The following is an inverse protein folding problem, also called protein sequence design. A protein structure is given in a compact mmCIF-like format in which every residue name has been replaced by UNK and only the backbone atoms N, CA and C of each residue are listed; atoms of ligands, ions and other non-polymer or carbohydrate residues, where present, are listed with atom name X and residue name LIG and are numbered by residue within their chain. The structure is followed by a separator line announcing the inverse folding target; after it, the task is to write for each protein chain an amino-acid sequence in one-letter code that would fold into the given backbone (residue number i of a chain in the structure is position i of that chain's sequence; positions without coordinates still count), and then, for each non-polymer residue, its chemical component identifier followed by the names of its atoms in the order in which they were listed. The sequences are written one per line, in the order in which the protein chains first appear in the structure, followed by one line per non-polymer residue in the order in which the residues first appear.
data_IF_130775837155
#
_entry.id   IF_130775837155
#
_cell.length_a   1.000
_cell.length_b   1.000
_cell.length_c   1.000
_cell.angle_alpha   90.00
_cell.angle_beta   90.00
_cell.angle_gamma   90.00
#
_symmetry.space_group_name_H-M   'P 1'
#
loop_
_entity.id
_entity.type
_entity.pdbx_description
1 polymer ?
#
# COMPACT_ATOMS: atom_id res chain seq x y z
N UNK A 1 -1.48 0.37 -40.01
CA UNK A 1 -1.74 -0.61 -38.61
C UNK A 1 -3.65 -0.74 -38.42
N UNK A 2 -4.01 -1.55 -38.01
CA UNK A 2 -5.69 -1.53 -37.66
C UNK A 2 -5.82 -1.24 -36.44
N UNK A 3 -6.60 -0.43 -36.46
CA UNK A 3 -7.21 0.28 -35.10
C UNK A 3 -8.14 -0.62 -34.56
N UNK A 4 -7.51 -0.91 -33.32
CA UNK A 4 -8.62 -1.90 -32.27
C UNK A 4 -9.72 -0.89 -31.79
N UNK A 5 -10.69 -1.99 -31.54
CA UNK A 5 -11.92 -1.53 -31.21
C UNK A 5 -11.63 -0.94 -29.64
N UNK A 6 -12.26 -0.12 -29.17
CA UNK A 6 -12.31 0.74 -28.22
C UNK A 6 -12.53 0.08 -26.82
N UNK A 7 -13.37 -1.24 -26.88
CA UNK A 7 -13.36 -2.17 -25.88
C UNK A 7 -12.66 -3.27 -25.76
N UNK A 8 -11.75 -3.31 -26.64
CA UNK A 8 -10.16 -4.51 -26.83
C UNK A 8 -9.10 -3.57 -26.61
N UNK A 9 -9.17 -2.23 -26.73
CA UNK A 9 -7.93 -1.45 -25.98
C UNK A 9 -8.51 -0.92 -24.42
N UNK A 10 -9.48 -0.83 -24.07
CA UNK A 10 -9.33 -0.80 -22.33
C UNK A 10 -9.01 -1.71 -21.57
N UNK A 11 -9.29 -3.10 -22.00
CA UNK A 11 -9.05 -4.65 -21.16
C UNK A 11 -7.36 -4.91 -21.31
N UNK A 12 -6.50 -4.29 -22.86
CA UNK A 12 -5.83 -4.22 -23.06
C UNK A 12 -4.45 -4.26 -21.88
N UNK A 13 -3.31 -4.90 -21.70
CA UNK A 13 -2.24 -4.46 -20.61
C UNK A 13 -1.47 -3.42 -21.48
N UNK A 14 -0.78 -2.48 -21.05
CA UNK A 14 -0.16 -1.11 -21.11
C UNK A 14 0.50 -1.65 -22.42
N UNK A 15 1.72 -2.66 -22.55
CA UNK A 15 2.95 -3.06 -23.04
C UNK A 15 2.13 -3.76 -24.08
N UNK A 16 1.06 -4.58 -24.12
CA UNK A 16 0.04 -4.71 -25.66
C UNK A 16 -0.41 -3.33 -26.53
N UNK A 17 -0.04 -2.46 -26.27
CA UNK A 17 -0.92 -0.79 -26.68
C UNK A 17 0.28 0.11 -27.02
N UNK A 18 0.30 0.49 -28.33
CA UNK A 18 1.07 1.71 -28.59
C UNK A 18 0.93 2.95 -28.04
N UNK A 19 1.44 3.99 -27.71
CA UNK A 19 1.13 5.29 -27.35
C UNK A 19 -0.13 5.90 -27.63
N UNK A 20 -0.39 6.06 -28.43
CA UNK A 20 -1.82 6.49 -28.45
C UNK A 20 -2.79 5.59 -28.38
N UNK A 21 -2.65 4.18 -28.53
CA UNK A 21 -3.75 3.59 -27.59
C UNK A 21 -4.18 3.37 -26.13
N UNK A 22 -2.35 4.18 -25.36
CA UNK A 22 -2.87 3.91 -23.98
C UNK A 22 -2.87 5.14 -23.66
N UNK A 23 -3.21 6.21 -24.63
CA UNK A 23 -3.63 7.52 -24.06
C UNK A 23 -5.23 7.59 -24.09
N UNK A 24 -5.41 6.79 -25.45
CA UNK A 24 -7.17 6.70 -25.71
C UNK A 24 -7.35 6.07 -23.95
N UNK A 25 -6.69 4.66 -23.78
CA UNK A 25 -7.47 3.70 -22.69
C UNK A 25 -7.16 5.34 -21.36
N UNK A 26 -6.07 5.55 -21.46
CA UNK A 26 -6.18 6.80 -20.07
C UNK A 26 -7.20 7.43 -19.78
N UNK A 27 -8.03 8.05 -21.12
CA UNK A 27 -9.03 8.63 -21.47
C UNK A 27 -10.32 8.22 -20.94
N UNK A 28 -10.34 6.69 -21.39
CA UNK A 28 -11.16 5.76 -21.26
C UNK A 28 -11.73 5.43 -19.85
N UNK A 29 -10.50 5.57 -18.95
CA UNK A 29 -10.39 4.57 -17.36
C UNK A 29 -11.00 6.66 -16.31
N UNK A 30 -11.21 7.43 -16.96
CA UNK A 30 -11.45 8.28 -16.37
C UNK A 30 -12.84 8.26 -15.95
N UNK A 31 -13.68 7.83 -16.78
CA UNK A 31 -15.15 8.38 -16.51
C UNK A 31 -15.55 6.35 -15.73
N UNK A 32 -14.53 5.29 -15.72
CA UNK A 32 -15.21 4.15 -15.39
C UNK A 32 -13.94 3.96 -13.97
N UNK A 33 -12.91 4.82 -14.09
CA UNK A 33 -12.28 4.87 -12.36
C UNK A 33 -13.36 5.37 -11.65
N UNK A 34 -13.93 6.60 -12.21
CA UNK A 34 -14.80 7.45 -11.18
C UNK A 34 -16.05 6.51 -10.65
N UNK A 35 -16.39 5.93 -11.46
CA UNK A 35 -17.27 4.79 -10.97
C UNK A 35 -16.90 3.52 -9.92
N UNK A 36 -16.24 3.61 -10.37
CA UNK A 36 -15.74 2.53 -9.25
C UNK A 36 -15.36 3.00 -8.19
N UNK A 37 -14.53 4.29 -8.08
CA UNK A 37 -14.35 4.91 -6.83
C UNK A 37 -15.55 5.20 -6.35
N UNK A 38 -16.42 5.44 -6.70
CA UNK A 38 -17.70 6.24 -6.12
C UNK A 38 -18.45 4.69 -5.53
N UNK A 39 -18.65 3.57 -6.26
CA UNK A 39 -18.76 2.11 -5.87
C UNK A 39 -18.24 1.50 -4.29
N UNK A 40 -16.94 1.36 -4.73
CA UNK A 40 -16.07 1.19 -3.38
C UNK A 40 -16.19 2.21 -2.20
N UNK A 41 -16.37 3.55 -2.55
CA UNK A 41 -16.54 4.73 -1.15
C UNK A 41 -17.95 4.51 -0.56
N UNK A 42 -18.99 3.75 -1.59
CA UNK A 42 -20.21 4.58 -1.13
C UNK A 42 -20.16 3.00 -0.67
N UNK A 43 -20.45 2.03 -0.78
CA UNK A 43 -20.13 0.53 -0.51
C UNK A 43 -18.99 1.11 1.56
N UNK A 44 -17.90 0.66 0.67
CA UNK A 44 -17.14 0.38 1.98
C UNK A 44 -17.06 1.67 3.33
N UNK A 45 -17.50 3.30 3.35
CA UNK A 45 -17.23 3.94 4.18
C UNK A 45 -18.94 4.44 4.35
N UNK A 46 -19.58 4.31 2.98
CA UNK A 46 -21.17 4.85 3.02
C UNK A 46 -22.33 3.66 3.72
N UNK A 47 -21.97 2.81 3.29
CA UNK A 47 -22.91 1.22 4.40
C UNK A 47 -22.29 0.38 5.21
N UNK A 48 -20.62 0.25 5.42
CA UNK A 48 -20.33 -0.56 6.45
C UNK A 48 -19.70 0.07 7.03
N UNK A 49 -19.59 1.03 6.89
CA UNK A 49 -19.25 2.23 8.15
C UNK A 49 -20.07 3.40 8.82
N UNK A 50 -20.70 3.65 7.83
CA UNK A 50 -22.51 4.71 8.07
C UNK A 50 -21.86 5.63 8.24
N UNK A 51 -20.75 6.37 7.65
CA UNK A 51 -20.17 7.54 7.52
C UNK A 51 -20.70 8.64 6.06
N UNK A 52 -20.80 9.82 6.00
CA UNK A 52 -21.07 9.96 4.44
C UNK A 52 -19.31 10.29 4.21
N UNK A 53 -19.92 9.12 2.74
CA UNK A 53 -18.78 8.57 2.26
C UNK A 53 -17.99 9.48 0.78
N UNK A 54 -18.91 10.80 0.94
CA UNK A 54 -18.51 12.04 -0.23
C UNK A 54 -17.15 12.47 -0.16
N UNK A 55 -16.27 12.66 1.27
CA UNK A 55 -15.17 13.14 0.82
C UNK A 55 -14.13 12.05 0.73
N UNK A 56 -14.63 10.79 1.35
CA UNK A 56 -13.75 9.46 1.52
C UNK A 56 -13.39 9.25 -0.33
N UNK A 57 -14.68 9.49 -0.96
CA UNK A 57 -14.45 9.64 -2.50
C UNK A 57 -13.74 10.38 -3.47
N UNK A 58 -13.65 11.69 -2.72
CA UNK A 58 -13.18 12.43 -3.38
C UNK A 58 -11.53 12.51 -2.76
N UNK A 59 -11.20 11.95 -1.80
CA UNK A 59 -9.53 11.36 -1.92
C UNK A 59 -9.51 10.17 -2.66
N UNK A 60 -10.47 9.33 -2.78
CA UNK A 60 -10.08 7.91 -4.09
C UNK A 60 -10.33 8.62 -5.24
N UNK A 61 -10.88 9.80 -5.97
CA UNK A 61 -10.29 10.22 -7.11
C UNK A 61 -9.38 10.19 -7.34
N UNK A 62 -8.07 10.40 -6.73
CA UNK A 62 -6.87 10.56 -6.71
C UNK A 62 -6.06 9.60 -7.30
N UNK A 63 -7.03 8.04 -7.33
CA UNK A 63 -6.05 6.96 -7.66
C UNK A 63 -6.13 6.88 -9.45
N UNK A 64 -7.38 7.62 -9.89
CA UNK A 64 -7.73 7.57 -11.44
C UNK A 64 -6.44 8.51 -11.87
N UNK A 65 -6.16 10.13 -11.58
CA UNK A 65 -4.73 10.99 -12.41
C UNK A 65 -3.64 9.83 -11.68
N UNK A 66 -3.59 9.27 -10.89
CA UNK A 66 -2.30 8.47 -10.52
C UNK A 66 -1.66 7.18 -11.42
N UNK A 67 -2.98 6.69 -12.12
CA UNK A 67 -3.03 5.28 -12.59
C UNK A 67 -3.02 5.88 -14.22
N UNK A 68 -3.84 7.16 -14.64
CA UNK A 68 -3.52 7.57 -16.01
C UNK A 68 -2.05 8.28 -16.23
N UNK A 69 -1.27 9.00 -15.02
CA UNK A 69 0.61 9.07 -15.04
C UNK A 69 1.07 7.80 -15.27
N UNK A 70 0.94 7.06 -14.84
CA UNK A 70 1.55 5.52 -15.35
C UNK A 70 1.51 4.84 -16.66
N UNK A 71 0.03 5.15 -17.28
CA UNK A 71 -0.10 5.32 -18.62
C UNK A 71 0.66 6.12 -19.38
N UNK A 72 0.41 7.18 -19.29
CA UNK A 72 0.80 8.40 -20.24
C UNK A 72 2.66 8.38 -19.96
N UNK A 73 3.15 7.94 -19.02
CA UNK A 73 4.43 7.82 -18.96
C UNK A 73 5.08 6.75 -18.74
N UNK A 74 4.51 5.52 -19.26
CA UNK A 74 4.67 4.11 -19.80
C UNK A 74 5.91 3.79 -20.06
N UNK A 75 6.32 4.06 -21.18
CA UNK A 75 7.53 4.09 -21.50
C UNK A 75 8.77 4.58 -21.26
N UNK A 76 8.73 5.50 -20.48
CA UNK A 76 9.51 6.27 -19.85
C UNK A 76 10.21 5.42 -18.64
N UNK A 77 8.51 5.31 -17.85
CA UNK A 77 8.33 4.07 -16.47
C UNK A 77 9.33 2.76 -16.24
N UNK A 78 8.99 1.97 -17.87
CA UNK A 78 9.31 0.75 -18.18
C UNK A 78 10.96 0.97 -18.72
N UNK A 79 11.12 1.48 -19.66
CA UNK A 79 12.71 1.79 -19.56
C UNK A 79 14.02 2.36 -18.49
N UNK A 80 12.89 3.01 -17.65
CA UNK A 80 13.96 2.93 -16.42
C UNK A 80 14.07 2.06 -15.36
N UNK A 81 12.74 1.33 -14.99
CA UNK A 81 13.05 0.43 -14.35
C UNK A 81 12.07 -0.99 -14.63
N UNK A 82 11.94 -1.30 -15.59
CA UNK A 82 11.51 -2.52 -16.21
C UNK A 82 9.78 -3.21 -15.97
N UNK A 83 8.70 -2.17 -16.28
CA UNK A 83 7.89 -2.45 -15.90
C UNK A 83 6.71 -3.93 -16.45
N UNK A 84 7.49 -3.97 -17.43
CA UNK A 84 6.81 -5.34 -18.49
C UNK A 84 7.23 -7.12 -17.22
N UNK A 85 6.28 -7.51 -17.54
CA UNK A 85 6.71 -8.78 -16.42
C UNK A 85 7.49 -9.89 -17.60
N UNK A 86 8.54 -9.91 -16.59
CA UNK A 86 9.38 -11.38 -17.75
C UNK A 86 9.42 -13.28 -16.91
N UNK A 87 8.98 -12.95 -15.65
CA UNK A 87 8.76 -14.51 -14.96
C UNK A 87 7.55 -14.26 -14.19
N UNK A 88 7.12 -12.56 -13.91
CA UNK A 88 5.88 -12.80 -12.76
C UNK A 88 5.01 -13.52 -13.35
N UNK A 89 4.25 -14.50 -12.21
CA UNK A 89 2.75 -14.90 -12.91
C UNK A 89 1.37 -13.86 -12.61
N UNK A 90 2.03 -12.33 -12.61
CA UNK A 90 1.45 -11.12 -12.46
C UNK A 90 1.09 -10.44 -13.55
N UNK A 91 0.46 -9.53 -13.68
CA UNK A 91 0.06 -8.53 -14.97
C UNK A 91 1.34 -7.41 -15.49
N UNK A 92 2.06 -6.97 -14.16
CA UNK A 92 3.09 -6.18 -13.92
C UNK A 92 4.38 -6.89 -13.44
N UNK A 93 5.51 -6.10 -13.59
CA UNK A 93 6.56 -6.63 -12.87
C UNK A 93 6.56 -6.54 -11.69
N UNK A 94 7.27 -6.62 -10.48
CA UNK A 94 7.65 -6.16 -8.78
C UNK A 94 7.97 -4.56 -9.26
N UNK A 95 8.83 -4.04 -10.22
CA UNK A 95 8.97 -2.54 -10.18
C UNK A 95 7.03 -1.54 -10.62
N UNK A 96 6.44 -2.43 -11.71
CA UNK A 96 5.21 -1.78 -12.37
C UNK A 96 4.39 -1.98 -10.91
N UNK A 97 4.04 -2.73 -10.00
CA UNK A 97 2.95 -2.61 -8.64
C UNK A 97 3.85 -1.55 -8.24
N UNK A 98 5.06 -1.24 -8.00
CA UNK A 98 5.62 -0.57 -7.02
C UNK A 98 5.39 1.17 -7.43
N UNK A 99 5.59 0.88 -9.03
CA UNK A 99 5.18 2.69 -9.62
C UNK A 99 3.81 2.98 -9.87
N UNK A 100 2.80 1.97 -9.61
CA UNK A 100 1.33 2.21 -9.59
C UNK A 100 0.99 2.64 -7.93
N UNK A 101 1.38 1.87 -7.28
CA UNK A 101 1.64 2.07 -5.90
C UNK A 101 1.80 3.63 -5.22
N UNK A 102 3.33 3.81 -5.60
CA UNK A 102 3.32 5.32 -5.77
C UNK A 102 2.67 6.51 -6.01
N UNK A 103 2.21 6.48 -7.46
CA UNK A 103 1.25 7.21 -8.19
C UNK A 103 -0.20 7.26 -6.82
N UNK A 104 -0.42 6.26 -7.22
CA UNK A 104 -1.25 6.58 -6.43
C UNK A 104 -2.05 6.73 -4.47
N UNK A 105 -0.32 6.53 -4.37
CA UNK A 105 -0.17 6.66 -2.52
C UNK A 105 -0.69 7.92 -2.15
N UNK A 106 -1.19 9.64 -3.01
CA UNK A 106 -2.17 10.29 -2.53
C UNK A 106 -2.93 10.05 -2.28
N UNK A 107 -3.80 8.94 -2.98
CA UNK A 107 -5.11 8.85 -2.71
C UNK A 107 -5.48 7.83 -1.33
N UNK A 108 -4.35 6.92 -1.23
CA UNK A 108 -4.01 6.35 0.52
C UNK A 108 -3.98 7.41 1.46
N UNK A 109 -2.82 8.15 1.20
CA UNK A 109 -2.85 9.76 2.01
C UNK A 109 -4.03 10.51 2.69
N UNK A 110 -5.16 10.81 1.91
CA UNK A 110 -5.53 11.54 2.27
C UNK A 110 -7.44 10.97 2.21
N UNK A 111 -7.17 9.59 1.57
CA UNK A 111 -8.56 8.47 1.93
C UNK A 111 -8.02 8.22 4.02
N UNK A 112 -6.86 7.92 4.67
CA UNK A 112 -7.09 7.75 6.03
C UNK A 112 -7.50 9.09 6.57
N UNK A 113 -6.52 10.10 6.14
CA UNK A 113 -6.63 11.41 7.00
C UNK A 113 -8.52 11.61 6.81
N UNK A 114 -8.85 11.22 5.59
CA UNK A 114 -10.63 11.63 5.64
C UNK A 114 -11.30 10.94 6.48
N UNK A 115 -10.78 9.28 6.83
CA UNK A 115 -11.38 8.41 7.79
C UNK A 115 -10.96 8.77 9.19
N UNK A 116 -9.80 9.73 9.62
CA UNK A 116 -9.43 10.55 10.84
C UNK A 116 -10.60 11.41 10.87
N UNK A 117 -10.75 12.44 10.14
CA UNK A 117 -11.62 13.71 10.38
C UNK A 117 -13.05 12.79 10.87
N UNK A 118 -13.49 11.97 9.89
CA UNK A 118 -15.31 11.63 10.12
C UNK A 118 -15.30 10.77 11.44
N UNK A 119 -13.96 9.75 11.44
CA UNK A 119 -14.76 8.97 13.14
C UNK A 119 -13.92 10.22 14.07
N UNK A 120 -13.71 11.39 13.94
CA UNK A 120 -13.47 12.45 14.95
C UNK A 120 -12.43 12.12 15.61
N UNK A 121 -11.39 11.85 14.92
CA UNK A 121 -10.01 11.41 15.90
C UNK A 121 -8.68 11.50 14.46
N UNK A 122 -8.45 13.07 13.91
CA UNK A 122 -7.60 13.26 13.38
C UNK A 122 -6.08 13.06 13.36
N UNK A 123 -5.79 13.03 14.55
CA UNK A 123 -4.74 12.96 14.71
C UNK A 123 -4.54 10.91 14.77
N UNK A 124 -5.09 10.04 14.87
CA UNK A 124 -5.28 8.50 14.20
C UNK A 124 -5.57 8.52 12.87
N UNK A 125 -5.89 9.47 12.22
CA UNK A 125 -5.64 9.18 10.38
C UNK A 125 -4.67 9.82 10.31
N UNK A 126 -4.11 11.06 10.65
CA UNK A 126 -2.53 11.29 10.27
C UNK A 126 -1.67 10.15 10.82
N UNK A 127 -1.74 9.28 11.86
CA UNK A 127 -0.69 8.12 11.61
C UNK A 127 -1.02 7.00 10.47
N UNK A 128 -2.31 7.11 10.59
CA UNK A 128 -2.66 6.19 9.59
C UNK A 128 -2.40 6.01 8.09
N UNK A 129 -2.50 7.53 8.04
CA UNK A 129 -2.19 7.56 6.32
C UNK A 129 -0.21 7.84 6.40
N UNK A 130 0.23 8.32 7.47
CA UNK A 130 1.56 7.74 7.67
C UNK A 130 2.12 5.96 7.17
N UNK A 131 1.85 5.08 8.07
CA UNK A 131 1.98 4.06 8.19
C UNK A 131 1.41 3.50 6.63
N UNK A 132 0.46 4.26 5.66
CA UNK A 132 -0.43 3.57 4.81
C UNK A 132 0.84 3.79 3.33
N UNK A 133 1.45 4.87 3.36
CA UNK A 133 2.24 5.65 2.63
C UNK A 133 4.23 5.42 2.96
N UNK A 134 4.31 4.96 4.19
CA UNK A 134 5.50 4.97 4.81
C UNK A 134 6.30 3.21 3.57
N UNK A 135 4.88 2.36 4.03
CA UNK A 135 5.58 1.00 3.09
C UNK A 135 6.19 0.88 1.41
N UNK A 136 5.15 2.03 1.03
CA UNK A 136 5.08 2.09 -0.59
C UNK A 136 6.64 2.93 -0.73
N UNK A 137 6.97 3.87 0.19
CA UNK A 137 8.10 4.51 -0.46
C UNK A 137 9.11 4.17 0.08
N UNK A 138 9.06 2.97 1.02
CA UNK A 138 10.56 2.24 1.37
C UNK A 138 10.46 1.00 0.46
N UNK A 139 9.47 0.65 -0.04
CA UNK A 139 9.49 -0.20 -1.68
C UNK A 139 9.79 0.33 -3.13
N UNK A 140 9.82 1.97 -2.65
CA UNK A 140 10.15 2.65 -3.84
C UNK A 140 11.68 2.69 -4.01
N UNK A 141 12.17 3.19 -2.40
CA UNK A 141 13.93 3.30 -2.45
C UNK A 141 14.40 2.20 -2.82
N UNK A 142 13.94 1.07 -2.96
CA UNK A 142 14.57 -0.70 -2.94
C UNK A 142 13.98 -1.32 -4.03
N UNK A 143 13.37 -0.13 -5.20
CA UNK A 143 12.75 -0.81 -6.47
C UNK A 143 13.40 -1.90 -6.90
N UNK A 144 14.75 -1.90 -7.29
CA UNK A 144 16.04 -2.64 -7.86
C UNK A 144 16.73 -3.47 -7.10
N UNK A 145 16.12 -4.05 -6.12
CA UNK A 145 16.63 -4.74 -5.11
C UNK A 145 15.95 -5.82 -6.04
N UNK A 146 14.69 -6.02 -6.39
CA UNK A 146 13.79 -7.40 -6.70
C UNK A 146 13.77 -7.17 -8.05
N UNK A 147 13.76 -8.53 -8.66
CA UNK A 147 13.37 -8.56 -10.27
C UNK A 147 12.81 -9.43 -10.21
N UNK A 148 11.59 -9.95 -11.19
CA UNK A 148 10.88 -11.04 -11.85
C UNK A 148 12.00 -12.07 -12.13
N UNK A 149 12.76 -11.89 -12.42
CA UNK A 149 13.86 -12.39 -12.86
C UNK A 149 14.75 -13.91 -11.38
N UNK A 150 14.06 -13.12 -10.36
CA UNK A 150 14.50 -13.86 -9.08
C UNK A 150 13.19 -14.84 -8.43
N UNK A 151 12.43 -14.76 -9.43
CA UNK A 151 11.29 -16.05 -9.12
C UNK A 151 11.67 -17.61 -9.35
N UNK A 152 11.41 -18.44 -8.48
CA UNK A 152 12.25 -19.60 -8.50
C UNK A 152 11.91 -20.44 -9.95
N UNK A 153 12.26 -20.82 -10.32
CA UNK A 153 11.99 -21.99 -11.39
C UNK A 153 11.04 -23.01 -11.00
N UNK A 154 9.92 -23.40 -11.55
CA UNK A 154 9.16 -24.22 -11.07
C UNK A 154 7.82 -23.44 -10.84
N UNK A 155 7.58 -21.96 -10.27
CA UNK A 155 6.59 -21.18 -10.20
C UNK A 155 6.40 -20.53 -8.62
N UNK A 156 5.72 -19.63 -8.30
CA UNK A 156 5.84 -18.69 -7.21
C UNK A 156 5.39 -17.29 -7.24
N UNK A 157 4.70 -16.65 -6.06
CA UNK A 157 4.45 -15.88 -5.94
C UNK A 157 5.58 -14.50 -6.60
N UNK A 158 6.69 -14.86 -6.20
CA UNK A 158 7.74 -14.11 -5.92
C UNK A 158 7.86 -13.11 -4.60
N UNK A 159 8.39 -11.57 -4.94
CA UNK A 159 8.01 -10.73 -3.25
C UNK A 159 6.77 -9.96 -3.95
N UNK A 160 5.40 -10.22 -3.95
CA UNK A 160 4.44 -9.42 -4.80
C UNK A 160 4.12 -7.85 -3.88
N UNK A 161 4.55 -6.87 -4.51
CA UNK A 161 4.26 -5.66 -3.59
C UNK A 161 3.42 -5.50 -3.18
N UNK A 162 1.84 -5.36 -3.49
CA UNK A 162 0.59 -5.56 -3.04
C UNK A 162 0.57 -6.40 -1.67
N UNK A 163 0.80 -7.70 -1.71
CA UNK A 163 0.92 -8.54 -0.48
C UNK A 163 1.33 -7.90 0.49
N UNK A 164 2.37 -7.18 0.23
CA UNK A 164 3.59 -6.85 1.50
C UNK A 164 2.97 -5.63 1.76
N UNK A 165 3.32 -5.12 0.50
CA UNK A 165 2.27 -3.55 1.73
C UNK A 165 1.12 -3.80 2.31
N UNK A 166 0.22 -4.52 1.99
CA UNK A 166 -1.41 -4.83 2.77
C UNK A 166 -1.14 -5.35 4.02
N UNK A 167 0.22 -6.33 4.12
CA UNK A 167 0.54 -6.80 5.09
C UNK A 167 1.57 -5.78 6.06
N UNK A 168 2.06 -4.81 5.75
CA UNK A 168 2.73 -4.13 6.32
C UNK A 168 1.77 -2.73 7.45
N UNK A 169 0.76 -2.80 6.38
CA UNK A 169 -0.69 -1.57 7.01
C UNK A 169 -1.18 -2.35 7.95
N UNK A 170 -1.43 -4.28 7.81
CA UNK A 170 -2.22 -4.78 8.91
C UNK A 170 -1.62 -4.95 10.61
N UNK A 171 -0.36 -4.38 10.26
CA UNK A 171 1.01 -4.12 11.58
C UNK A 171 1.00 -3.01 11.70
N UNK A 172 0.89 -1.88 11.06
CA UNK A 172 1.03 -0.64 10.96
C UNK A 172 0.28 0.63 11.92
N UNK A 173 -0.75 0.63 10.95
CA UNK A 173 -1.82 0.90 10.89
C UNK A 173 -2.54 1.53 12.47
N UNK A 174 -2.80 0.20 13.30
CA UNK A 174 -3.39 0.47 14.50
C UNK A 174 -2.53 1.06 15.37
N UNK A 175 -0.68 0.58 15.54
CA UNK A 175 0.23 1.00 16.21
C UNK A 175 0.61 2.16 16.12
N UNK A 176 0.54 3.14 14.83
CA UNK A 176 0.69 4.12 15.01
C UNK A 176 0.18 4.52 14.79
N UNK A 177 -1.12 4.94 14.21
CA UNK A 177 -2.85 5.32 14.66
C UNK A 177 -2.89 5.85 16.04
N UNK A 178 -2.64 4.70 16.81
CA UNK A 178 -2.73 5.24 18.33
C UNK A 178 -1.49 6.01 18.96
N UNK A 179 -0.37 5.95 18.24
CA UNK A 179 0.82 6.93 19.09
C UNK A 179 0.41 7.92 18.34
N UNK A 180 -0.21 8.17 17.67
CA UNK A 180 -0.69 9.70 16.98
C UNK A 180 -1.51 10.25 17.87
N UNK A 181 -3.08 8.99 17.94
CA UNK A 181 -4.08 9.63 18.78
C UNK A 181 -3.62 10.08 19.91
N UNK A 182 -2.62 9.61 20.41
CA UNK A 182 -1.93 9.92 22.22
C UNK A 182 -1.44 11.18 21.86
N UNK A 183 -0.90 12.01 21.29
CA UNK A 183 -0.48 13.18 20.93
C UNK A 183 -1.29 14.62 21.25
N UNK A 184 -3.04 13.77 20.32
CA UNK A 184 -4.13 14.91 20.68
C UNK A 184 -4.48 14.62 22.44
N UNK A 185 -4.19 13.74 22.73
CA UNK A 185 -4.58 13.19 24.60
C UNK A 185 -3.79 14.15 25.67
N UNK A 186 -2.00 13.68 24.75
CA UNK A 186 -1.29 14.10 25.81
C UNK A 186 -1.08 16.17 25.85
N UNK A 187 -1.54 16.63 24.69
CA UNK A 187 -1.90 17.91 24.60
C UNK A 187 -3.18 18.67 25.56
N UNK A 188 -3.89 17.70 25.22
CA UNK A 188 -5.43 18.32 26.41
C UNK A 188 -4.86 17.88 27.96
N UNK A 189 -4.86 16.25 28.10
CA UNK A 189 -4.66 15.90 29.59
C UNK A 189 -3.51 15.65 30.06
N UNK A 190 -2.12 15.68 29.00
CA UNK A 190 -0.83 15.27 29.71
C UNK A 190 -0.49 13.80 29.71
N UNK A 191 -1.64 13.06 29.28
CA UNK A 191 -1.48 11.70 29.29
C UNK A 191 -2.15 11.08 27.87
N UNK A 192 -1.29 10.03 27.11
CA UNK A 192 -0.26 8.84 27.95
C UNK A 192 1.21 9.87 27.54
N UNK A 193 2.15 9.41 28.29
CA UNK A 193 3.60 9.97 28.48
C UNK A 193 4.15 10.38 26.79
N UNK A 194 4.65 11.21 26.83
CA UNK A 194 5.72 11.15 25.18
C UNK A 194 6.28 10.57 24.83
N UNK A 195 7.27 9.52 25.89
CA UNK A 195 7.71 8.12 25.81
C UNK A 195 7.05 6.97 25.23
N UNK A 196 5.52 6.86 25.41
CA UNK A 196 4.83 6.00 25.11
C UNK A 196 4.02 6.36 23.90
N UNK A 197 4.06 7.58 23.20
CA UNK A 197 3.78 8.14 22.34
C UNK A 197 4.24 7.68 21.13
N UNK A 198 5.92 8.41 21.35
CA UNK A 198 7.22 8.13 20.42
C UNK A 198 7.56 6.31 20.63
N UNK A 199 7.44 5.86 21.28
CA UNK A 199 8.10 4.36 21.63
C UNK A 199 6.24 3.77 20.58
N UNK A 200 5.07 3.75 20.98
CA UNK A 200 4.18 3.58 19.54
C UNK A 200 4.84 3.56 18.26
N UNK A 201 5.11 4.82 18.20
CA UNK A 201 5.23 5.06 16.84
C UNK A 201 6.22 4.70 16.24
N UNK A 202 7.36 4.40 16.94
CA UNK A 202 8.64 3.64 16.56
C UNK A 202 8.73 2.33 16.41
N UNK A 203 8.02 1.63 16.97
CA UNK A 203 7.49 0.20 17.33
C UNK A 203 6.99 0.06 15.78
N UNK A 204 5.57 0.21 15.95
CA UNK A 204 4.65 0.48 14.58
C UNK A 204 5.83 0.56 13.59
N UNK A 205 6.15 1.59 13.47
CA UNK A 205 7.08 1.62 11.62
C UNK A 205 8.33 0.83 11.87
N UNK A 206 8.75 0.47 13.16
CA UNK A 206 9.96 -1.03 12.68
C UNK A 206 9.36 -2.02 12.37
N UNK A 207 8.24 -2.76 12.96
CA UNK A 207 7.42 -3.80 12.43
C UNK A 207 7.31 -3.63 11.42
N UNK A 208 6.75 -2.78 10.35
CA UNK A 208 5.93 -2.12 8.97
C UNK A 208 7.58 -2.97 7.98
N UNK A 209 9.15 -2.30 8.95
CA UNK A 209 9.98 -2.65 7.85
C UNK A 209 10.33 -3.86 7.83
N UNK A 210 9.78 -4.76 8.84
CA UNK A 210 10.26 -6.22 8.47
C UNK A 210 9.72 -6.36 7.29
N UNK A 211 8.57 -6.27 6.56
CA UNK A 211 8.30 -6.53 5.35
C UNK A 211 8.39 -5.89 4.13
N UNK A 212 9.22 -4.94 4.31
CA UNK A 212 10.11 -4.25 3.12
C UNK A 212 11.49 -4.71 3.40
N UNK A 213 11.77 -5.64 4.08
CA UNK A 213 13.17 -6.51 3.62
C UNK A 213 13.12 -7.77 3.34
N UNK A 214 11.87 -8.64 2.89
CA UNK A 214 11.90 -9.96 2.85
C UNK A 214 12.94 -10.41 2.18
N UNK A 215 14.01 -9.75 1.36
CA UNK A 215 15.19 -10.27 1.10
C UNK A 215 16.39 -10.53 2.69
N UNK A 216 16.16 -9.94 3.21
CA UNK A 216 17.04 -9.84 4.48
C UNK A 216 16.75 -11.17 5.29
N UNK A 217 14.94 -11.26 5.62
CA UNK A 217 14.13 -12.08 6.58
C UNK A 217 14.60 -13.82 5.71
N UNK A 218 14.50 -13.57 4.11
CA UNK A 218 14.94 -15.18 3.40
C UNK A 218 16.35 -15.60 3.89
N UNK A 219 17.05 -15.01 4.53
CA UNK A 219 18.58 -15.39 4.79
C UNK A 219 18.70 -15.79 6.30
N UNK A 220 17.40 -15.77 7.00
CA UNK A 220 16.88 -16.00 8.73
C UNK A 220 16.42 -17.01 8.45
N UNK A 221 15.21 -17.32 7.82
CA UNK A 221 14.44 -17.98 7.65
C UNK A 221 14.54 -19.11 6.87
N UNK A 222 14.19 -20.57 7.27
CA UNK A 222 14.57 -21.86 6.84
C UNK A 222 13.94 -21.85 5.67
N UNK A 223 12.61 -21.14 4.95
CA UNK A 223 11.63 -21.58 4.01
C UNK A 223 12.20 -20.00 3.09
N UNK A 224 12.11 -20.57 1.91
CA UNK A 224 12.10 -19.51 0.62
C UNK A 224 11.10 -18.86 0.88
N UNK A 225 11.18 -17.52 0.94
CA UNK A 225 9.89 -16.55 0.73
C UNK A 225 9.49 -16.04 -0.78
N UNK A 226 9.87 -16.51 -1.56
CA UNK A 226 9.17 -16.39 -2.85
C UNK A 226 8.40 -17.62 -3.50
N UNK A 227 8.07 -18.29 -2.25
CA UNK A 227 7.26 -19.74 -3.15
C UNK A 227 6.11 -19.57 -1.91
N UNK A 228 4.74 -20.18 -2.40
CA UNK A 228 3.58 -20.42 -1.96
C UNK A 228 3.75 -20.40 -0.23
N UNK A 229 4.35 -20.97 0.06
CA UNK A 229 4.52 -21.77 1.44
C UNK A 229 5.64 -20.35 2.21
N UNK A 230 5.53 -19.77 1.50
CA UNK A 230 7.18 -18.59 2.12
C UNK A 230 5.68 -17.31 2.26
N UNK A 231 4.73 -17.08 1.28
CA UNK A 231 3.56 -16.48 1.59
C UNK A 231 3.11 -16.65 2.65
N UNK A 232 2.42 -17.80 2.50
CA UNK A 232 1.82 -18.04 4.12
C UNK A 232 2.49 -17.89 5.15
N UNK A 233 3.81 -18.80 5.29
CA UNK A 233 4.66 -18.11 6.29
C UNK A 233 4.91 -16.51 6.53
N UNK A 234 5.28 -15.49 5.51
CA UNK A 234 4.80 -13.85 5.94
C UNK A 234 3.72 -13.73 6.38
N UNK A 235 2.53 -14.46 5.94
CA UNK A 235 0.68 -13.97 6.05
C UNK A 235 1.22 -14.18 7.51
N UNK A 236 0.92 -15.27 8.28
CA UNK A 236 1.53 -16.33 9.60
C UNK A 236 2.04 -14.91 10.41
N UNK A 237 3.16 -14.86 9.96
CA UNK A 237 4.65 -13.44 10.39
C UNK A 237 3.73 -12.46 10.70
N UNK A 238 2.55 -12.00 10.18
CA UNK A 238 2.02 -10.66 10.29
C UNK A 238 1.32 -10.71 11.73
N UNK A 239 0.43 -12.16 11.69
CA UNK A 239 -0.63 -12.00 12.97
C UNK A 239 1.12 -11.82 14.43
N UNK A 240 1.95 -13.13 14.57
CA UNK A 240 2.84 -12.53 15.10
C UNK A 240 3.29 -11.59 15.73
N UNK A 241 3.74 -10.56 14.43
CA UNK A 241 4.17 -9.51 14.84
C UNK A 241 3.53 -8.50 15.06
N UNK A 242 2.07 -8.79 15.26
CA UNK A 242 1.08 -7.97 15.49
C UNK A 242 0.93 -7.80 16.86
N UNK A 243 0.64 -9.44 17.75
CA UNK A 243 0.82 -9.29 19.03
C UNK A 243 2.03 -9.25 19.69
N UNK A 244 3.42 -9.24 19.27
CA UNK A 244 4.62 -8.74 20.06
C UNK A 244 4.63 -7.30 19.90
N UNK A 245 3.83 -6.73 18.70
CA UNK A 245 4.30 -4.83 18.79
C UNK A 245 2.81 -4.43 20.11
N UNK A 246 1.94 -5.15 19.91
CA UNK A 246 0.81 -4.99 21.65
C UNK A 246 1.06 -5.46 22.86
N UNK A 247 2.03 -6.41 23.01
CA UNK A 247 3.11 -6.86 24.21
C UNK A 247 3.65 -5.56 24.77
N UNK A 248 4.45 -5.48 23.71
CA UNK A 248 6.02 -4.23 23.92
C UNK A 248 5.44 -3.09 24.34
N UNK A 249 3.83 -2.90 23.67
CA UNK A 249 2.98 -1.33 23.98
C UNK A 249 2.89 -1.69 25.36
N UNK A 250 2.40 -2.93 25.48
CA UNK A 250 1.61 -2.83 26.94
C UNK A 250 2.98 -2.53 27.69
N UNK A 251 4.01 -2.92 27.84
CA UNK A 251 5.35 -3.11 28.62
C UNK A 251 5.40 -1.40 28.54
N UNK A 252 5.94 -0.91 27.49
CA UNK A 252 5.81 0.31 27.66
C UNK A 252 5.04 1.24 28.86
N UNK A 253 3.77 0.45 28.56
CA UNK A 253 2.34 1.70 29.16
C UNK A 253 3.04 1.40 30.57
N UNK A 254 3.32 -0.03 30.92
CA UNK A 254 3.69 0.37 32.41
C UNK A 254 4.55 1.00 32.82
N UNK A 255 5.34 0.87 32.01
CA UNK A 255 6.80 1.57 32.36
C UNK A 255 6.89 3.07 32.59
N UNK A 256 5.84 3.80 31.84
CA UNK A 256 5.43 5.29 31.70
C UNK A 256 4.21 5.75 32.42
N UNK A 257 3.63 5.06 32.81
CA UNK A 257 2.07 5.62 33.59
C UNK A 257 2.50 5.70 34.88
#
# INVERSE_FOLDING_TARGET
MKQRSISKIFFKLPYELNETERKTQALLLIPFGLISCFIVSYLFVGILMGFNFIPFFAAMCLIVPGVIMVLYCWDKFDKKYGMRPVRSPFQLSYQGYVIVLLCSSPAFFFGMLTLGLMSGNLFFGLGAAVAVVYPIVGMFLRIKTFSDESIPRGGGFGFMPISYWIMAEALGIYTIGKGFSGISSYLINGTPSLEFIIASIAIGLLIQTVYLFPDKLNKIVPIELRTKNGFLFMFVMAFVLFGVSQFLIGIVRALTS
#
